data_IF_955450946371
#
_entry.id   IF_955450946371
#
_cell.length_a   1.000
_cell.length_b   1.000
_cell.length_c   1.000
_cell.angle_alpha   90.00
_cell.angle_beta   90.00
_cell.angle_gamma   90.00
#
_symmetry.space_group_name_H-M   'P 1'
#
loop_
_entity.id
_entity.type
_entity.pdbx_description
1 polymer ?
#
# COMPACT_ATOMS: atom_id res chain seq x y z
N UNK A 1 -3.13 -14.03 18.72
CA UNK A 1 -2.02 -13.66 19.23
C UNK A 1 -0.75 -13.75 17.62
N UNK A 2 -0.79 -14.75 17.42
CA UNK A 2 0.41 -15.18 16.00
C UNK A 2 -0.85 -14.30 14.61
N UNK A 3 -2.35 -14.16 15.21
CA UNK A 3 -2.50 -13.66 13.59
C UNK A 3 -2.32 -11.89 13.47
N UNK A 4 -2.43 -11.72 14.88
CA UNK A 4 -2.22 -10.08 15.06
C UNK A 4 -0.64 -9.94 14.68
N UNK A 5 0.11 -10.67 14.88
CA UNK A 5 1.69 -10.38 14.20
C UNK A 5 1.95 -10.46 13.25
N UNK A 6 1.13 -10.89 12.08
CA UNK A 6 1.05 -11.18 10.85
C UNK A 6 0.29 -9.89 10.59
N UNK A 7 -0.58 -9.24 10.98
CA UNK A 7 -1.42 -8.05 10.65
C UNK A 7 -0.87 -7.07 10.64
N UNK A 8 0.44 -7.08 11.97
CA UNK A 8 0.64 -5.98 12.24
C UNK A 8 2.17 -5.68 11.50
N UNK A 9 2.25 -6.82 11.47
CA UNK A 9 4.00 -7.03 10.40
C UNK A 9 3.89 -6.28 9.04
N UNK A 10 2.31 -6.66 8.27
CA UNK A 10 2.05 -5.97 7.06
C UNK A 10 1.85 -5.09 7.21
N UNK A 11 0.82 -4.29 8.42
CA UNK A 11 1.06 -2.54 9.01
C UNK A 11 2.56 -2.17 8.34
N UNK A 12 3.30 -2.41 8.83
CA UNK A 12 4.68 -1.69 9.38
C UNK A 12 5.07 -1.60 7.80
N UNK A 13 5.49 -2.79 7.50
CA UNK A 13 5.75 -2.82 5.62
C UNK A 13 4.42 -1.51 5.17
N UNK A 14 3.85 -1.55 5.23
CA UNK A 14 2.92 -0.75 4.15
C UNK A 14 3.09 0.98 4.58
N UNK A 15 3.27 0.84 5.98
CA UNK A 15 3.92 2.21 6.41
C UNK A 15 4.99 2.64 5.96
N UNK A 16 6.38 1.30 5.48
CA UNK A 16 7.61 2.11 5.09
C UNK A 16 7.23 2.57 3.61
N UNK A 17 6.26 1.69 2.68
CA UNK A 17 5.94 2.74 1.47
C UNK A 17 5.37 3.63 1.45
N UNK A 18 4.50 4.59 2.11
CA UNK A 18 4.04 5.42 2.19
C UNK A 18 4.38 6.47 1.70
N UNK A 19 5.63 6.94 1.79
CA UNK A 19 6.86 8.06 1.75
C UNK A 19 7.65 7.86 0.49
N UNK A 20 7.25 6.65 -0.11
CA UNK A 20 8.33 6.57 -1.59
C UNK A 20 7.44 6.86 -2.71
N UNK A 21 6.46 7.27 -2.79
CA UNK A 21 5.69 8.12 -4.31
C UNK A 21 5.07 9.49 -3.56
N UNK A 22 4.90 9.99 -4.59
CA UNK A 22 4.12 12.12 -4.60
C UNK A 22 2.45 11.39 -4.41
N UNK A 23 1.95 10.06 -5.00
CA UNK A 23 1.08 9.61 -4.75
C UNK A 23 0.56 9.96 -3.38
N UNK A 24 -0.98 10.49 -2.77
CA UNK A 24 -1.42 10.53 -1.59
C UNK A 24 -1.71 8.77 -1.12
N UNK A 25 -1.45 8.68 -0.09
CA UNK A 25 -2.00 7.56 0.60
C UNK A 25 -2.80 7.53 1.68
N UNK A 26 -3.68 6.99 1.38
CA UNK A 26 -4.56 7.27 2.97
C UNK A 26 -4.87 5.54 3.63
N UNK A 27 -4.24 5.92 4.85
CA UNK A 27 -4.76 4.30 5.98
C UNK A 27 -5.56 4.56 6.98
N UNK A 28 -6.55 3.56 6.47
CA UNK A 28 -7.71 3.85 7.97
C UNK A 28 -7.28 2.68 8.69
N UNK A 29 -7.15 2.54 10.14
CA UNK A 29 -6.97 0.94 10.31
C UNK A 29 -7.67 1.10 12.06
N UNK A 30 -7.77 0.07 12.16
CA UNK A 30 -8.54 -0.78 13.33
C UNK A 30 -7.64 -1.89 13.85
N UNK A 31 -8.05 -2.42 14.81
CA UNK A 31 -7.52 -3.56 15.64
C UNK A 31 -7.67 -4.58 14.77
N UNK A 32 -8.66 -4.79 14.21
CA UNK A 32 -9.46 -5.49 13.11
C UNK A 32 -8.88 -5.82 11.52
N UNK A 33 -8.74 -4.67 11.27
CA UNK A 33 -9.20 -4.47 9.56
C UNK A 33 -8.45 -3.31 9.33
N UNK A 34 -7.57 -2.99 8.14
CA UNK A 34 -6.90 -1.80 7.83
C UNK A 34 -7.58 -1.91 5.75
N UNK A 35 -7.79 -0.21 5.81
CA UNK A 35 -8.23 -0.22 4.46
C UNK A 35 -7.11 0.90 3.84
N UNK A 36 -6.51 0.75 2.85
CA UNK A 36 -5.63 1.69 2.00
C UNK A 36 -6.04 2.09 0.83
N UNK A 37 -6.02 3.26 0.65
CA UNK A 37 -6.59 4.15 -0.85
C UNK A 37 -5.26 4.97 -1.60
N UNK A 38 -4.84 4.60 -2.47
CA UNK A 38 -4.18 5.61 -3.26
C UNK A 38 -4.74 6.66 -4.46
N UNK A 39 -4.78 7.71 -4.05
CA UNK A 39 -5.09 8.89 -4.95
C UNK A 39 -3.49 9.73 -5.68
N UNK A 40 -4.21 9.60 -7.02
CA UNK A 40 -3.61 10.07 -7.70
C UNK A 40 -2.92 11.49 -7.56
N UNK A 41 -1.64 12.07 -8.25
CA UNK A 41 -0.62 13.13 -7.82
C UNK A 41 -1.62 14.08 -7.39
N UNK A 42 -2.81 14.48 -7.63
CA UNK A 42 -3.93 15.90 -7.55
C UNK A 42 -4.81 15.55 -6.77
N UNK A 43 -4.79 13.95 -6.82
CA UNK A 43 -6.14 14.19 -5.84
C UNK A 43 -7.16 13.76 -6.23
N UNK A 44 -7.38 13.74 -7.45
CA UNK A 44 -8.54 13.84 -8.46
C UNK A 44 -8.96 12.23 -8.33
N UNK A 45 -7.83 11.45 -8.22
CA UNK A 45 -8.85 9.89 -8.92
C UNK A 45 -8.04 9.02 -7.94
N UNK A 46 -8.80 7.64 -8.11
CA UNK A 46 -8.18 7.08 -6.71
C UNK A 46 -7.72 6.01 -7.55
N UNK A 47 -6.54 5.42 -7.69
CA UNK A 47 -5.32 4.44 -8.82
C UNK A 47 -5.45 3.34 -7.95
N UNK A 48 -5.91 2.64 -6.72
CA UNK A 48 -5.47 2.09 -6.19
C UNK A 48 -6.57 1.96 -4.78
N UNK A 49 -6.83 0.69 -4.51
CA UNK A 49 -7.44 0.54 -2.95
C UNK A 49 -7.10 -1.01 -2.90
N UNK A 50 -6.77 -1.11 -1.56
CA UNK A 50 -6.19 -2.43 -0.84
C UNK A 50 -7.04 -2.70 0.23
N UNK A 51 -7.50 -3.87 0.75
CA UNK A 51 -8.24 -4.47 2.34
C UNK A 51 -7.32 -5.43 3.11
N UNK A 52 -6.83 -5.54 4.24
CA UNK A 52 -6.48 -6.02 5.30
C UNK A 52 -7.33 -6.25 6.36
N UNK A 53 -7.63 -7.80 6.43
CA UNK A 53 -7.85 -8.06 7.56
C UNK A 53 -7.52 -9.14 8.18
N UNK A 54 -7.57 -8.67 9.92
CA UNK A 54 -6.82 -9.07 11.19
C UNK A 54 -6.98 -10.83 10.74
N UNK A 55 -7.83 -11.64 10.32
CA UNK A 55 -8.53 -12.72 10.25
C UNK A 55 -8.09 -13.18 9.22
N UNK A 56 -7.65 -12.91 8.20
CA UNK A 56 -6.99 -13.07 6.91
C UNK A 56 -5.86 -13.90 7.24
N UNK A 57 -5.29 -14.64 6.26
CA UNK A 57 -4.46 -15.81 6.30
C UNK A 57 -3.40 -15.05 5.96
N UNK A 58 -2.04 -15.28 5.92
CA UNK A 58 -1.04 -14.53 6.36
C UNK A 58 -0.63 -14.41 4.44
N UNK A 59 -0.70 -15.25 3.79
CA UNK A 59 -1.19 -15.79 2.14
C UNK A 59 -1.92 -14.17 1.46
N UNK A 60 -2.80 -14.28 2.42
CA UNK A 60 -3.77 -13.12 1.95
C UNK A 60 -3.68 -11.86 1.48
N UNK A 61 -3.04 -11.80 2.90
CA UNK A 61 -2.44 -10.87 3.27
C UNK A 61 -0.68 -10.05 2.76
N UNK A 62 -0.22 -10.95 2.53
CA UNK A 62 1.21 -10.78 1.83
C UNK A 62 0.68 -10.58 0.39
N UNK A 63 -0.36 -11.26 -0.50
CA UNK A 63 -0.55 -11.33 -1.71
C UNK A 63 -0.99 -9.63 -2.12
N UNK A 64 -2.11 -8.99 -1.25
CA UNK A 64 -2.79 -8.07 -0.96
C UNK A 64 -1.48 -7.07 -0.93
N UNK A 65 -0.30 -7.19 -0.16
CA UNK A 65 0.38 -5.90 0.31
C UNK A 65 1.49 -6.35 -0.77
N UNK A 66 1.97 -7.20 -1.71
CA UNK A 66 2.53 -7.32 -3.03
C UNK A 66 2.18 -6.45 -3.99
N UNK A 67 0.62 -6.60 -4.12
CA UNK A 67 -0.14 -5.48 -5.01
C UNK A 67 0.42 -4.39 -4.72
N UNK A 68 -0.12 -3.84 -3.70
CA UNK A 68 0.20 -2.33 -3.49
C UNK A 68 1.83 -2.31 -3.70
N UNK A 69 2.69 -2.87 -3.05
CA UNK A 69 4.16 -2.50 -3.71
C UNK A 69 4.31 -2.46 -4.75
N UNK A 70 3.63 -3.03 -5.46
CA UNK A 70 4.13 -3.04 -7.29
C UNK A 70 3.80 -2.17 -7.88
N UNK A 71 2.58 -1.23 -7.17
CA UNK A 71 1.90 0.01 -7.52
C UNK A 71 2.71 0.95 -7.28
N UNK A 72 3.55 1.04 -6.37
CA UNK A 72 4.23 2.02 -5.77
C UNK A 72 5.40 1.71 -6.39
N UNK A 73 5.82 0.60 -6.57
CA UNK A 73 7.28 0.83 -7.31
C UNK A 73 7.00 1.03 -8.90
N UNK A 74 6.08 0.76 -9.59
CA UNK A 74 5.63 0.99 -10.74
C UNK A 74 5.40 2.65 -10.97
N UNK A 75 5.05 3.26 -10.22
CA UNK A 75 4.79 4.69 -10.04
C UNK A 75 6.40 5.25 -9.96
N UNK A 76 7.62 4.87 -8.81
CA UNK A 76 8.81 5.01 -8.83
C UNK A 76 9.09 5.06 -9.96
N UNK A 77 9.09 4.47 -10.59
CA UNK A 77 9.59 3.88 -11.72
C UNK A 77 9.51 4.43 -13.07
N UNK A 78 8.40 4.97 -13.25
CA UNK A 78 7.50 6.06 -13.94
C UNK A 78 8.15 7.22 -13.80
N UNK A 79 8.28 8.10 -12.81
CA UNK A 79 8.49 9.03 -12.53
C UNK A 79 10.04 9.17 -12.70
N UNK A 80 10.95 8.17 -12.62
CA UNK A 80 12.60 7.94 -12.87
C UNK A 80 12.72 7.96 -14.38
N UNK A 81 11.75 7.06 -15.46
CA UNK A 81 11.91 7.71 -16.60
C UNK A 81 11.65 8.49 -17.24
N UNK A 82 10.58 9.34 -16.67
CA UNK A 82 9.83 10.92 -16.66
C UNK A 82 11.07 11.42 -16.89
N UNK A 83 11.68 11.76 -15.86
CA UNK A 83 12.97 12.89 -15.45
C UNK A 83 13.82 12.62 -16.20
N UNK A 84 14.00 11.10 -16.78
CA UNK A 84 15.06 11.00 -17.81
C UNK A 84 14.95 11.60 -19.48
N UNK A 85 13.48 11.21 -19.61
CA UNK A 85 12.95 11.65 -20.88
C UNK A 85 12.88 13.23 -21.28
N UNK A 86 12.94 13.62 -19.79
CA UNK A 86 12.90 15.62 -20.09
C UNK A 86 14.17 15.63 -20.10
#
# INVERSE_FOLDING_TARGET
MEKNNAYVEVLAKIASLMGRTKESIQMSSSKTHTSITMFAENNSKIIGNWYFDSSDSKELMNASFNGLKALVESLEHNKSNDGQAA
#
